data_IF_020062019321
#
_entry.id   IF_020062019321
#
_cell.length_a   1.000
_cell.length_b   1.000
_cell.length_c   1.000
_cell.angle_alpha   90.00
_cell.angle_beta   90.00
_cell.angle_gamma   90.00
#
_symmetry.space_group_name_H-M   'P 1'
#
loop_
_entity.id
_entity.type
_entity.pdbx_description
1 polymer ?
#
# COMPACT_ATOMS: atom_id res chain seq x y z
N UNK A 1 32.87 -24.56 -47.78
CA UNK A 1 31.60 -24.73 -47.52
C UNK A 1 31.65 -24.52 -45.72
N UNK A 2 31.21 -23.36 -45.19
CA UNK A 2 30.81 -23.05 -43.56
C UNK A 2 29.56 -24.59 -43.28
N UNK A 3 29.22 -24.88 -42.22
CA UNK A 3 28.11 -26.08 -42.17
C UNK A 3 27.31 -24.99 -41.14
N UNK A 4 25.77 -24.56 -41.77
CA UNK A 4 25.13 -23.86 -41.33
C UNK A 4 24.76 -24.85 -39.75
N UNK A 5 24.68 -23.88 -38.46
CA UNK A 5 23.69 -24.88 -37.04
C UNK A 5 22.55 -24.45 -37.37
N UNK A 6 21.47 -24.67 -37.30
CA UNK A 6 20.19 -24.66 -37.04
C UNK A 6 20.13 -23.89 -35.81
N UNK A 7 19.63 -23.17 -35.71
CA UNK A 7 18.75 -22.03 -34.47
C UNK A 7 17.86 -23.33 -33.30
N UNK A 8 17.44 -23.37 -32.28
CA UNK A 8 16.66 -24.49 -31.64
C UNK A 8 16.16 -23.30 -31.14
N UNK A 9 14.86 -22.67 -31.00
CA UNK A 9 14.17 -21.80 -30.42
C UNK A 9 13.20 -22.78 -29.30
N UNK A 10 13.80 -22.19 -28.48
CA UNK A 10 13.38 -22.80 -26.91
C UNK A 10 12.22 -21.88 -26.81
N UNK A 11 11.00 -22.04 -27.00
CA UNK A 11 9.61 -21.70 -26.40
C UNK A 11 9.14 -22.24 -25.34
N UNK A 12 9.63 -21.24 -24.09
CA UNK A 12 9.76 -21.57 -22.58
C UNK A 12 8.31 -21.42 -22.60
N UNK A 13 7.26 -21.69 -22.39
CA UNK A 13 5.82 -21.13 -21.83
C UNK A 13 6.08 -21.02 -20.12
N UNK A 14 6.57 -19.60 -19.79
CA UNK A 14 5.96 -19.38 -18.73
C UNK A 14 4.50 -18.93 -18.11
N UNK A 15 4.18 -20.60 -17.28
CA UNK A 15 2.69 -20.70 -16.46
C UNK A 15 2.91 -19.50 -15.73
N UNK A 16 2.25 -18.23 -15.65
CA UNK A 16 1.75 -17.89 -15.12
C UNK A 16 1.13 -17.82 -13.71
N UNK A 17 1.83 -18.18 -12.71
CA UNK A 17 1.40 -18.63 -11.28
C UNK A 17 0.30 -17.67 -10.69
N UNK A 18 -0.58 -18.06 -11.00
CA UNK A 18 -2.27 -17.80 -10.55
C UNK A 18 -1.77 -18.12 -8.62
N UNK A 19 -1.82 -16.90 -8.41
CA UNK A 19 -1.74 -16.89 -6.80
C UNK A 19 -3.60 -17.86 -6.43
N UNK A 20 -3.04 -18.09 -5.47
CA UNK A 20 -4.48 -19.12 -4.78
C UNK A 20 -4.90 -18.16 -3.95
N UNK A 21 -6.74 -18.21 -4.90
CA UNK A 21 -7.59 -16.98 -4.32
C UNK A 21 -7.64 -17.49 -3.01
N UNK A 22 -7.03 -16.20 -2.09
CA UNK A 22 -7.25 -16.37 -1.13
C UNK A 22 -8.94 -16.41 0.05
N UNK A 23 -8.98 -17.20 1.09
CA UNK A 23 -10.77 -17.20 1.12
C UNK A 23 -11.87 -15.78 1.28
N UNK A 24 -12.87 -16.62 0.77
CA UNK A 24 -13.97 -15.66 0.26
C UNK A 24 -14.35 -14.79 1.45
N UNK A 25 -14.34 -13.72 2.09
CA UNK A 25 -15.01 -13.33 3.37
C UNK A 25 -16.83 -13.12 2.95
N UNK A 26 -17.59 -13.34 0.93
CA UNK A 26 -18.25 -12.72 1.02
C UNK A 26 -18.99 -11.42 0.93
N UNK A 27 -19.78 -11.16 -0.37
CA UNK A 27 -20.02 -9.71 -0.40
C UNK A 27 -20.11 -8.80 0.88
N UNK A 28 -19.71 -7.44 -0.25
CA UNK A 28 -19.62 -6.42 0.66
C UNK A 28 -21.53 -6.08 1.48
N UNK A 29 -21.48 -5.23 2.50
CA UNK A 29 -22.88 -5.40 2.22
C UNK A 29 -22.62 -4.21 3.91
N UNK A 30 -23.65 -3.26 4.49
CA UNK A 30 -23.87 -2.74 5.28
C UNK A 30 -24.49 -3.54 6.25
N UNK A 31 -24.22 -3.29 7.85
CA UNK A 31 -24.67 -3.77 8.62
C UNK A 31 -25.91 -2.58 9.38
N UNK A 32 -26.50 -3.09 10.13
CA UNK A 32 -27.62 -2.35 10.84
C UNK A 32 -27.43 -1.15 11.65
N UNK A 33 -26.22 -0.71 11.31
CA UNK A 33 -24.89 0.37 12.08
C UNK A 33 -24.68 1.15 10.54
N UNK A 34 -25.05 0.87 9.73
CA UNK A 34 -24.61 1.30 8.66
C UNK A 34 -22.84 1.11 8.20
N UNK A 35 -22.48 0.40 9.37
CA UNK A 35 -20.57 -0.08 8.87
C UNK A 35 -20.76 -0.79 7.78
N UNK A 36 -19.59 -0.78 6.79
CA UNK A 36 -19.29 -1.34 5.61
C UNK A 36 -18.86 -2.87 6.14
N UNK A 37 -19.05 -4.20 5.60
CA UNK A 37 -18.63 -5.20 6.20
C UNK A 37 -18.40 -6.39 5.06
N UNK A 38 -17.39 -6.77 4.82
CA UNK A 38 -17.33 -7.86 3.52
C UNK A 38 -17.31 -9.20 5.17
N UNK A 39 -18.37 -10.12 4.58
CA UNK A 39 -18.84 -11.32 5.40
C UNK A 39 -19.43 -11.57 6.60
N UNK A 40 -19.82 -11.97 7.72
CA UNK A 40 -20.74 -12.27 8.94
C UNK A 40 -20.20 -12.84 9.86
N UNK A 41 -19.98 -12.51 11.07
CA UNK A 41 -19.83 -13.13 12.23
C UNK A 41 -18.29 -13.27 12.60
N UNK A 42 -17.38 -13.97 12.76
CA UNK A 42 -15.99 -13.99 13.09
C UNK A 42 -15.32 -14.14 12.08
N UNK A 43 -14.34 -13.18 11.88
CA UNK A 43 -13.30 -13.32 10.60
C UNK A 43 -13.86 -12.17 9.90
N UNK A 44 -15.15 -11.82 10.17
CA UNK A 44 -15.82 -10.68 8.86
C UNK A 44 -14.75 -9.74 8.95
N UNK A 45 -14.73 -8.96 7.78
CA UNK A 45 -13.78 -7.74 7.60
C UNK A 45 -14.63 -6.65 7.62
N UNK A 46 -14.43 -5.40 7.86
CA UNK A 46 -14.71 -4.05 8.37
C UNK A 46 -13.73 -3.51 7.67
N UNK A 47 -14.62 -2.95 6.53
CA UNK A 47 -13.88 -1.73 5.31
C UNK A 47 -13.33 -0.71 6.04
N UNK A 48 -12.21 0.16 5.64
CA UNK A 48 -11.70 0.94 5.95
C UNK A 48 -12.21 1.96 5.87
N UNK A 49 -12.72 3.32 6.20
CA UNK A 49 -13.12 4.37 5.80
C UNK A 49 -12.25 5.44 4.48
N UNK A 50 -12.85 5.78 3.39
CA UNK A 50 -12.36 6.21 2.48
C UNK A 50 -10.67 5.19 1.91
N UNK A 51 -10.92 4.23 1.54
CA UNK A 51 -10.38 3.68 1.13
C UNK A 51 -10.80 2.74 -0.21
N UNK A 52 -12.10 2.52 -0.22
CA UNK A 52 -12.74 2.12 -1.63
C UNK A 52 -11.89 2.84 -3.19
N UNK A 53 -11.49 2.22 -3.86
CA UNK A 53 -11.38 2.13 -5.02
C UNK A 53 -12.53 3.41 -5.80
N UNK A 54 -12.13 4.24 -6.85
CA UNK A 54 -12.90 4.85 -7.75
C UNK A 54 -14.11 3.88 -8.14
N UNK A 55 -14.16 3.02 -8.60
CA UNK A 55 -15.08 2.43 -9.23
C UNK A 55 -15.38 1.12 -8.47
N UNK A 56 -15.18 1.81 -7.21
CA UNK A 56 -15.90 0.70 -6.04
C UNK A 56 -16.04 -0.47 -5.95
N UNK A 57 -14.55 -1.20 -6.78
CA UNK A 57 -15.08 -2.97 -6.75
C UNK A 57 -13.69 -2.99 -5.73
N UNK A 58 -12.82 -2.80 -4.89
CA UNK A 58 -11.69 -2.97 -3.83
C UNK A 58 -11.90 -1.89 -3.10
N UNK A 59 -11.18 -2.22 -1.60
CA UNK A 59 -11.17 -1.53 -0.75
C UNK A 59 -9.93 -1.95 0.03
N UNK A 60 -9.52 -1.37 1.21
CA UNK A 60 -8.68 -2.17 2.52
C UNK A 60 -9.94 -2.08 3.20
N UNK A 61 -9.51 -3.18 3.96
CA UNK A 61 -10.70 -3.72 5.28
C UNK A 61 -9.57 -4.21 6.14
N UNK A 62 -10.17 -4.22 7.22
CA UNK A 62 -8.97 -4.82 8.27
C UNK A 62 -10.15 -5.93 9.22
N UNK A 63 -9.28 -7.12 9.98
CA UNK A 63 -10.07 -8.12 10.69
C UNK A 63 -9.48 -8.61 11.47
N UNK A 64 -10.22 -8.98 12.91
CA UNK A 64 -9.23 -10.14 13.51
C UNK A 64 -9.86 -11.33 13.01
N UNK A 65 -9.29 -12.96 12.64
CA UNK A 65 -9.61 -13.99 11.93
C UNK A 65 -10.43 -14.39 13.08
N UNK A 66 -10.43 -14.27 14.48
CA UNK A 66 -11.24 -15.17 15.62
C UNK A 66 -12.38 -14.46 16.29
N UNK A 67 -12.49 -13.41 15.70
CA UNK A 67 -13.37 -12.03 16.74
C UNK A 67 -14.17 -12.07 15.42
N UNK A 68 -15.63 -11.26 16.26
CA UNK A 68 -16.36 -10.49 15.24
C UNK A 68 -16.02 -9.33 15.21
N UNK A 69 -16.19 -8.64 14.10
CA UNK A 69 -15.64 -6.41 14.24
C UNK A 69 -16.11 -6.22 15.28
N UNK A 70 -17.52 -6.48 15.51
CA UNK A 70 -17.98 -6.16 16.66
C UNK A 70 -17.74 -5.97 18.21
N UNK A 71 -16.53 -7.18 18.16
CA UNK A 71 -16.33 -7.62 19.46
C UNK A 71 -14.22 -7.02 19.51
N UNK A 72 -13.97 -6.50 18.36
CA UNK A 72 -12.55 -6.02 18.68
C UNK A 72 -12.00 -4.80 19.18
N UNK A 73 -11.41 -4.73 20.26
CA UNK A 73 -10.83 -4.31 21.16
C UNK A 73 -9.42 -2.93 20.90
N UNK A 74 -9.30 -2.27 21.53
CA UNK A 74 -8.11 -2.12 21.48
C UNK A 74 -6.73 -2.12 22.11
N UNK A 75 -6.90 -3.40 22.16
CA UNK A 75 -6.14 -4.42 23.00
C UNK A 75 -6.02 -5.39 22.43
N UNK A 76 -6.47 -5.73 20.89
CA UNK A 76 -6.33 -6.64 20.21
C UNK A 76 -5.06 -6.32 19.39
N UNK A 77 -4.19 -7.68 19.17
CA UNK A 77 -2.46 -7.49 18.38
C UNK A 77 -2.98 -8.29 17.37
N UNK A 78 -3.48 -9.07 16.90
CA UNK A 78 -3.88 -9.96 15.85
C UNK A 78 -4.63 -9.96 14.48
N UNK A 79 -4.43 -8.30 14.23
CA UNK A 79 -5.41 -7.65 13.36
C UNK A 79 -4.77 -7.77 12.17
N UNK A 80 -5.41 -8.00 11.18
CA UNK A 80 -4.91 -8.06 9.43
C UNK A 80 -5.51 -6.87 8.93
N UNK A 81 -4.63 -6.51 7.82
CA UNK A 81 -5.15 -5.65 6.76
C UNK A 81 -4.99 -6.62 5.29
N UNK A 82 -6.42 -5.94 4.76
CA UNK A 82 -6.74 -6.93 3.52
C UNK A 82 -6.86 -5.59 2.27
N UNK A 83 -6.79 -6.00 1.04
CA UNK A 83 -7.14 -5.71 0.24
C UNK A 83 -7.99 -6.79 -0.67
N UNK A 84 -9.58 -6.46 -0.84
CA UNK A 84 -10.52 -6.99 -0.79
C UNK A 84 -11.44 -6.55 -1.85
N UNK A 85 -11.91 -7.64 -2.91
CA UNK A 85 -13.08 -7.40 -4.25
C UNK A 85 -13.78 -7.02 -3.38
N UNK A 86 -14.76 -6.09 -3.64
CA UNK A 86 -16.20 -5.69 -2.64
C UNK A 86 -17.48 -7.29 -3.32
N UNK A 87 -17.23 -7.09 -4.60
CA UNK A 87 -18.48 -7.91 -4.80
C UNK A 87 -18.81 -9.48 -4.81
N UNK A 88 -17.51 -9.86 -3.62
CA UNK A 88 -17.49 -11.62 -3.38
C UNK A 88 -16.52 -11.49 -2.07
N UNK A 89 -16.00 -10.24 -1.50
CA UNK A 89 -14.86 -10.54 -0.89
C UNK A 89 -13.56 -11.52 -0.85
N UNK A 90 -13.38 -11.50 -2.43
CA UNK A 90 -12.07 -12.29 -2.28
C UNK A 90 -11.13 -11.45 -1.85
N UNK A 91 -10.31 -12.13 -1.29
CA UNK A 91 -8.77 -11.54 -0.03
C UNK A 91 -8.04 -11.51 -1.52
N UNK A 92 -7.01 -10.64 -2.46
CA UNK A 92 -6.57 -9.88 -2.88
C UNK A 92 -4.91 -9.99 -2.30
N UNK A 93 -4.86 -9.37 -1.14
CA UNK A 93 -3.54 -8.98 -0.50
C UNK A 93 -3.65 -9.02 1.45
N UNK A 94 -2.88 -9.42 1.75
CA UNK A 94 -3.03 -9.53 3.42
C UNK A 94 -1.53 -9.12 3.92
N UNK A 95 -1.74 -8.46 5.08
CA UNK A 95 -0.49 -7.71 5.83
C UNK A 95 -1.48 -7.62 7.22
N UNK A 96 -0.01 -7.43 8.05
CA UNK A 96 -0.67 -6.94 9.36
C UNK A 96 -0.96 -5.21 9.75
N UNK A 97 -1.43 -5.26 10.83
CA UNK A 97 -1.77 -3.93 11.02
C UNK A 97 -2.16 -3.74 12.49
N UNK A 98 -2.25 -2.71 12.93
CA UNK A 98 -3.06 -2.36 14.23
C UNK A 98 -3.75 -1.30 14.08
N UNK A 99 -4.31 -1.30 12.85
CA UNK A 99 -5.15 -0.25 12.54
C UNK A 99 -6.85 -0.87 13.61
N UNK A 100 -7.01 -0.14 14.07
CA UNK A 100 -8.16 -0.14 15.34
C UNK A 100 -8.32 1.43 15.20
N UNK A 101 -9.80 1.63 14.55
CA UNK A 101 -10.58 2.37 15.20
C UNK A 101 -11.86 2.69 16.10
N UNK A 102 -10.71 3.45 17.68
CA UNK A 102 -11.95 3.24 18.69
C UNK A 102 -11.90 4.84 18.40
N UNK A 103 -13.19 5.04 18.39
CA UNK A 103 -13.94 6.51 18.56
C UNK A 103 -13.44 7.49 19.45
N UNK A 104 -13.17 6.92 20.97
CA UNK A 104 -12.90 7.12 22.50
C UNK A 104 -11.34 7.66 22.10
N UNK A 105 -10.40 7.35 21.29
CA UNK A 105 -8.74 7.51 21.70
C UNK A 105 -8.44 8.12 20.22
N UNK A 106 -7.79 9.09 20.40
CA UNK A 106 -7.57 10.30 19.63
C UNK A 106 -6.06 10.26 19.95
N UNK A 107 -5.28 9.56 20.80
CA UNK A 107 -3.76 9.79 21.36
C UNK A 107 -2.70 8.74 20.14
N UNK A 108 -2.90 7.61 19.57
CA UNK A 108 -2.33 6.81 18.88
C UNK A 108 -2.90 6.75 17.47
N UNK A 109 -2.74 7.81 16.73
CA UNK A 109 -3.28 7.97 15.18
C UNK A 109 -2.64 6.96 14.09
N UNK A 110 -2.88 5.78 14.25
CA UNK A 110 -2.41 4.91 13.30
C UNK A 110 -3.52 5.22 12.07
N UNK A 111 -3.18 5.68 10.95
CA UNK A 111 -4.13 5.96 9.99
C UNK A 111 -3.48 4.72 8.64
N UNK A 112 -4.80 3.83 8.04
CA UNK A 112 -4.16 2.84 6.95
C UNK A 112 -5.02 3.72 5.45
N UNK A 113 -4.15 4.44 5.03
CA UNK A 113 -4.73 5.08 3.74
C UNK A 113 -4.65 4.08 2.54
N UNK A 114 -5.29 4.57 1.75
CA UNK A 114 -5.24 3.83 0.40
C UNK A 114 -5.72 5.22 -1.02
N UNK A 115 -4.42 5.12 -1.33
CA UNK A 115 -3.62 5.86 -3.05
C UNK A 115 -4.19 5.29 -4.13
N UNK A 116 -5.49 5.19 -4.67
CA UNK A 116 -6.27 4.69 -5.81
C UNK A 116 -5.42 5.81 -6.79
N UNK A 117 -5.00 5.02 -8.22
CA UNK A 117 -5.48 5.52 -9.35
C UNK A 117 -6.20 5.37 -9.93
N UNK A 118 -6.78 6.17 -10.96
CA UNK A 118 -7.78 6.91 -11.04
C UNK A 118 -8.93 5.57 -12.00
N UNK A 119 -7.39 4.73 -12.71
CA UNK A 119 -8.68 3.78 -13.11
C UNK A 119 -8.94 2.12 -12.34
N UNK A 120 -8.50 2.67 -11.11
CA UNK A 120 -8.64 1.54 -9.97
C UNK A 120 -7.64 0.55 -10.43
N UNK A 121 -6.68 0.60 -10.83
CA UNK A 121 -5.72 -0.67 -11.16
C UNK A 121 -4.80 -0.91 -10.35
N UNK A 122 -3.87 0.25 -9.67
CA UNK A 122 -3.27 0.47 -9.01
C UNK A 122 -3.55 1.11 -7.68
N UNK A 123 -2.86 0.41 -6.28
CA UNK A 123 -3.57 1.22 -5.26
C UNK A 123 -2.29 0.88 -4.33
N UNK A 124 -1.76 2.07 -3.59
CA UNK A 124 -0.15 2.22 -2.64
C UNK A 124 -1.69 2.29 -1.22
N UNK A 125 -0.91 1.43 -0.07
CA UNK A 125 -1.22 1.08 0.80
C UNK A 125 -0.12 1.97 1.99
N UNK A 126 -0.68 2.91 2.58
CA UNK A 126 0.13 3.38 3.42
C UNK A 126 -0.41 3.63 5.08
N UNK A 127 0.25 2.96 5.99
CA UNK A 127 0.34 2.67 7.56
C UNK A 127 1.36 3.87 8.12
N UNK A 128 0.61 4.68 8.46
CA UNK A 128 1.42 5.94 9.01
C UNK A 128 0.95 5.92 10.85
N UNK A 129 1.90 5.46 11.53
CA UNK A 129 1.96 5.65 12.84
C UNK A 129 1.95 7.27 13.32
N UNK A 130 1.66 7.65 14.68
CA UNK A 130 2.21 8.94 14.96
C UNK A 130 3.53 9.32 14.56
N UNK A 131 4.45 8.54 14.44
CA UNK A 131 5.82 9.11 14.26
C UNK A 131 6.34 7.70 13.08
N UNK A 132 6.48 8.71 11.70
CA UNK A 132 6.90 8.05 10.19
C UNK A 132 5.93 7.11 9.58
N UNK A 133 6.64 6.54 8.94
CA UNK A 133 5.46 5.72 7.82
C UNK A 133 5.85 4.13 7.88
N UNK A 134 5.00 3.31 8.14
CA UNK A 134 5.80 1.76 8.70
C UNK A 134 5.34 1.48 7.42
N UNK A 135 4.17 1.36 6.84
CA UNK A 135 3.74 0.91 5.53
C UNK A 135 3.55 1.89 4.01
N UNK A 136 4.59 1.51 3.48
CA UNK A 136 4.45 1.88 1.64
C UNK A 136 4.43 1.36 1.06
N UNK A 137 3.40 0.41 0.28
CA UNK A 137 3.34 -0.88 -0.37
C UNK A 137 2.55 -0.33 -1.47
N UNK A 138 2.69 -0.23 -2.98
CA UNK A 138 2.07 -0.65 -3.94
C UNK A 138 1.49 -1.75 -4.43
N UNK A 139 0.15 -2.09 -4.55
CA UNK A 139 -0.15 -3.36 -5.07
C UNK A 139 -1.12 -3.13 -6.87
N UNK A 140 -0.97 -4.23 -7.83
CA UNK A 140 -1.19 -3.89 -9.04
C UNK A 140 -2.55 -4.84 -8.94
N UNK A 141 -3.69 -4.26 -9.65
CA UNK A 141 -4.78 -5.51 -9.83
C UNK A 141 -5.00 -5.38 -11.34
N UNK A 142 -5.14 -7.10 -12.05
CA UNK A 142 -4.88 -7.35 -13.33
C UNK A 142 -6.15 -7.12 -13.51
N UNK A 143 -6.33 -8.00 -14.87
CA UNK A 143 -7.65 -8.20 -15.77
C UNK A 143 -8.47 -9.08 -14.75
N UNK A 144 -9.70 -8.85 -14.91
CA UNK A 144 -10.60 -9.83 -13.92
C UNK A 144 -10.27 -9.48 -11.93
N UNK A 145 -9.97 -8.40 -12.07
CA UNK A 145 -9.80 -8.01 -10.54
C UNK A 145 -9.10 -9.08 -9.55
N UNK A 146 -7.77 -9.63 -10.48
CA UNK A 146 -7.08 -10.59 -9.69
C UNK A 146 -5.57 -9.63 -9.13
N UNK A 147 -5.25 -9.59 -7.95
CA UNK A 147 -3.58 -9.08 -7.52
C UNK A 147 -2.45 -9.80 -9.06
N UNK A 148 -2.02 -8.72 -8.96
CA UNK A 148 -1.10 -9.08 -10.45
C UNK A 148 0.43 -8.65 -10.32
N UNK A 149 0.44 -8.57 -9.04
CA UNK A 149 2.08 -7.86 -7.97
C UNK A 149 1.60 -6.65 -7.17
N UNK A 150 2.97 -6.59 -6.57
CA UNK A 150 2.92 -5.74 -5.11
C UNK A 150 4.66 -5.30 -4.99
N UNK A 151 4.69 -4.45 -4.76
CA UNK A 151 6.32 -3.60 -4.40
C UNK A 151 6.06 -2.76 -3.15
N UNK A 152 7.17 -3.17 -2.13
CA UNK A 152 7.48 -2.21 -0.90
C UNK A 152 7.99 -0.84 -1.81
N UNK A 153 7.60 0.15 -1.50
CA UNK A 153 8.48 1.17 -2.08
C UNK A 153 9.14 1.87 -0.93
N UNK A 154 9.07 1.41 0.48
CA UNK A 154 10.08 2.27 1.69
C UNK A 154 11.42 1.22 1.45
N UNK A 155 11.42 0.22 0.60
CA UNK A 155 12.85 -0.16 0.17
C UNK A 155 13.53 0.30 -1.06
N UNK A 156 12.64 1.03 -1.43
CA UNK A 156 13.30 2.43 -2.71
C UNK A 156 13.30 3.41 -1.95
N UNK A 157 12.23 4.12 -1.49
CA UNK A 157 12.57 5.65 -0.90
C UNK A 157 13.02 5.47 -0.02
N UNK A 158 13.47 5.05 1.41
CA UNK A 158 14.11 5.39 2.39
C UNK A 158 15.57 5.23 2.28
N UNK A 159 16.37 4.34 1.52
CA UNK A 159 17.32 4.55 0.92
C UNK A 159 17.49 5.75 0.33
N UNK A 160 16.88 6.04 -0.69
CA UNK A 160 17.43 7.48 -1.51
C UNK A 160 17.13 8.78 -0.53
N UNK A 161 16.62 8.65 0.24
CA UNK A 161 16.21 9.72 0.91
C UNK A 161 17.35 10.04 2.13
N UNK A 162 17.58 8.69 2.92
CA UNK A 162 18.77 9.05 3.91
C UNK A 162 20.37 8.97 2.71
N UNK A 163 20.40 9.15 1.46
CA UNK A 163 21.75 8.90 0.68
C UNK A 163 21.27 10.43 0.56
N UNK A 164 19.91 11.16 0.04
CA UNK A 164 20.33 12.83 -0.26
C UNK A 164 20.66 13.72 0.99
N UNK A 165 20.23 13.12 2.26
CA UNK A 165 20.36 13.97 3.69
C UNK A 165 21.48 13.97 4.11
N UNK A 166 22.84 12.66 3.34
CA UNK A 166 23.93 12.81 3.42
C UNK A 166 24.88 13.95 2.26
N UNK A 167 24.23 13.84 1.80
CA UNK A 167 24.75 14.89 0.27
C UNK A 167 25.03 16.25 0.68
N UNK A 168 23.52 16.87 1.51
CA UNK A 168 23.30 17.79 2.44
C UNK A 168 23.86 17.97 3.79
N UNK A 169 24.98 17.25 4.31
CA UNK A 169 25.37 17.59 5.39
C UNK A 169 24.84 16.97 6.61
N UNK A 170 23.36 16.07 6.57
CA UNK A 170 22.72 15.51 7.76
C UNK A 170 23.47 14.07 7.67
N UNK A 171 23.26 13.90 9.15
CA UNK A 171 23.32 12.33 9.69
C UNK A 171 22.20 11.55 9.59
N UNK A 172 22.00 10.85 8.62
CA UNK A 172 21.04 10.19 8.46
C UNK A 172 20.35 9.57 9.50
N UNK A 173 21.27 9.01 10.69
CA UNK A 173 20.89 8.42 11.96
C UNK A 173 19.56 8.65 12.60
N UNK A 174 19.35 10.06 12.91
CA UNK A 174 19.06 10.64 13.69
C UNK A 174 17.26 10.94 12.70
N UNK A 175 17.16 10.79 11.28
CA UNK A 175 16.15 11.00 10.79
C UNK A 175 14.96 9.92 10.53
N UNK A 176 13.77 10.60 10.77
CA UNK A 176 13.05 9.28 10.38
C UNK A 176 11.77 9.51 9.41
N UNK A 177 11.14 8.90 8.38
CA UNK A 177 10.80 9.00 7.37
C UNK A 177 9.36 9.38 7.80
N UNK A 178 8.70 10.33 7.10
CA UNK A 178 7.75 10.31 6.87
C UNK A 178 7.09 10.62 5.47
N UNK A 179 5.61 9.96 4.66
CA UNK A 179 5.24 9.99 3.60
C UNK A 179 3.70 11.24 4.03
N UNK A 180 3.63 12.12 3.16
CA UNK A 180 2.12 13.16 3.16
C UNK A 180 1.09 12.45 2.12
N UNK A 181 0.22 11.72 2.93
CA UNK A 181 -0.73 10.62 1.56
C UNK A 181 -1.50 11.78 1.14
N UNK A 182 -2.34 12.98 1.86
CA UNK A 182 -2.80 13.86 1.52
C UNK A 182 -2.36 14.79 0.55
N UNK A 183 -1.04 14.71 0.33
CA UNK A 183 0.00 15.04 -0.96
C UNK A 183 0.29 14.03 -2.55
N UNK A 184 -0.26 12.62 -1.99
CA UNK A 184 0.28 11.74 -2.96
C UNK A 184 -0.77 11.73 -3.82
N UNK A 185 -0.52 11.57 -5.45
CA UNK A 185 -0.96 11.54 -6.31
C UNK A 185 -0.49 10.02 -6.82
N UNK A 186 -1.86 9.39 -7.53
CA UNK A 186 -1.32 7.66 -7.99
C UNK A 186 -1.84 8.06 -9.89
N UNK A 187 -1.13 8.81 -11.16
CA UNK A 187 -1.35 8.12 -12.25
C UNK A 187 -1.77 7.12 -12.92
N UNK A 188 -2.57 6.50 -14.12
CA UNK A 188 -2.50 5.65 -14.40
C UNK A 188 -1.72 5.16 -14.80
N UNK A 189 -0.65 5.92 -15.42
CA UNK A 189 0.61 5.67 -16.48
C UNK A 189 1.65 5.41 -15.19
N UNK A 190 1.15 5.01 -14.57
CA UNK A 190 2.19 4.58 -13.13
C UNK A 190 2.83 5.65 -12.62
N UNK A 191 2.82 7.10 -12.92
CA UNK A 191 3.30 8.13 -12.05
C UNK A 191 2.88 8.76 -10.46
N UNK A 192 3.77 8.43 -9.76
CA UNK A 192 3.75 9.06 -8.56
C UNK A 192 4.48 10.16 -7.97
N UNK A 193 3.87 10.72 -7.30
CA UNK A 193 4.31 12.19 -7.03
C UNK A 193 3.53 12.00 -5.33
N UNK A 194 4.71 12.69 -4.40
CA UNK A 194 4.32 12.54 -2.79
C UNK A 194 5.23 13.40 -2.02
N UNK A 195 4.89 13.51 -1.02
CA UNK A 195 5.67 14.73 -0.33
C UNK A 195 6.27 13.60 0.63
N UNK A 196 7.66 14.01 1.09
CA UNK A 196 8.27 12.96 1.93
C UNK A 196 8.96 14.10 2.83
N UNK A 197 8.58 13.78 4.23
CA UNK A 197 8.74 14.61 5.23
C UNK A 197 10.22 13.73 6.15
N UNK A 198 11.31 14.35 6.18
CA UNK A 198 12.70 13.78 7.16
C UNK A 198 12.46 14.36 8.40
N UNK A 199 12.32 13.73 9.71
CA UNK A 199 11.79 14.59 10.73
C UNK A 199 13.15 13.88 11.89
N UNK A 200 13.54 14.59 12.74
CA UNK A 200 14.36 14.06 13.88
C UNK A 200 13.23 13.97 14.93
N UNK A 201 13.10 13.18 16.13
CA UNK A 201 11.98 13.47 17.22
C UNK A 201 12.89 14.21 18.09
N UNK A 202 13.76 14.91 18.11
CA UNK A 202 14.33 15.65 19.46
C UNK A 202 14.72 17.16 19.05
N UNK A 203 14.78 17.39 17.95
CA UNK A 203 16.11 18.38 17.88
C UNK A 203 16.41 19.58 16.36
N UNK A 204 15.38 19.02 15.31
CA UNK A 204 16.42 19.47 14.10
C UNK A 204 14.71 20.32 13.37
N UNK A 205 15.00 20.88 12.70
CA UNK A 205 14.01 21.36 11.80
C UNK A 205 13.89 20.15 10.56
N UNK A 206 12.70 20.31 10.42
CA UNK A 206 11.86 18.92 9.34
C UNK A 206 12.45 19.01 8.06
N UNK A 207 12.82 18.24 7.29
CA UNK A 207 13.32 18.29 6.37
C UNK A 207 12.24 18.15 4.78
N UNK A 208 11.89 18.76 4.06
CA UNK A 208 10.49 18.30 3.22
C UNK A 208 11.20 18.18 1.69
N UNK A 209 10.57 17.09 1.25
CA UNK A 209 11.01 17.06 -0.18
C UNK A 209 9.49 16.90 -0.80
N UNK A 210 10.06 16.73 -2.44
CA UNK A 210 8.54 16.61 -3.44
C UNK A 210 9.32 15.51 -3.98
N UNK A 211 8.79 13.84 -3.83
CA UNK A 211 9.23 13.09 -4.95
C UNK A 211 8.81 12.51 -5.50
N UNK A 212 8.99 12.02 -6.94
CA UNK A 212 8.38 11.45 -8.03
C UNK A 212 8.83 9.98 -8.54
N UNK A 213 8.36 9.49 -8.79
CA UNK A 213 8.55 8.10 -8.85
C UNK A 213 8.03 7.32 -10.23
N UNK A 214 8.31 6.48 -10.79
CA UNK A 214 8.01 6.13 -12.04
C UNK A 214 7.98 4.71 -11.60
N UNK A 215 6.32 3.88 -11.57
CA UNK A 215 6.51 2.45 -11.33
C UNK A 215 5.74 2.13 -12.46
N UNK A 216 6.66 1.18 -13.36
CA UNK A 216 6.26 0.27 -14.77
C UNK A 216 6.09 -1.36 -14.47
N UNK A 217 5.21 -1.48 -15.36
CA UNK A 217 4.86 -2.58 -15.29
C UNK A 217 5.36 -3.49 -17.07
N UNK A 218 6.32 -4.07 -16.49
CA UNK A 218 7.10 -5.12 -18.10
C UNK A 218 6.88 -6.34 -17.24
N UNK A 219 6.58 -7.54 -18.24
CA UNK A 219 6.23 -8.95 -18.25
C UNK A 219 6.39 -9.41 -16.84
N UNK A 220 5.09 -9.26 -16.44
CA UNK A 220 4.97 -9.71 -15.27
C UNK A 220 5.89 -9.22 -13.33
N UNK A 221 6.44 -8.29 -13.76
CA UNK A 221 7.01 -7.31 -13.01
C UNK A 221 6.76 -6.57 -12.81
N UNK A 222 6.34 -6.01 -11.32
CA UNK A 222 6.15 -4.32 -10.79
C UNK A 222 7.36 -3.68 -10.39
N UNK A 223 8.26 -2.85 -11.19
CA UNK A 223 9.46 -2.32 -10.89
C UNK A 223 9.21 -0.55 -10.22
N UNK A 224 9.87 0.06 -9.75
CA UNK A 224 9.65 1.32 -9.28
C UNK A 224 11.22 1.58 -9.26
N UNK A 225 11.32 3.28 -9.63
CA UNK A 225 12.03 3.88 -9.44
C UNK A 225 11.56 5.50 -9.08
N UNK A 226 12.88 6.32 -8.56
CA UNK A 226 12.54 7.28 -7.99
C UNK A 226 13.42 8.30 -9.24
N UNK A 227 12.72 9.15 -10.07
CA UNK A 227 12.95 9.96 -10.86
C UNK A 227 13.33 11.44 -10.63
N UNK A 228 12.91 12.11 -9.80
CA UNK A 228 13.19 13.15 -9.11
C UNK A 228 12.85 13.40 -7.50
N UNK A 229 13.89 14.00 -6.87
CA UNK A 229 14.03 14.53 -5.27
C UNK A 229 13.87 15.99 -5.45
N UNK A 230 13.17 17.08 -4.94
CA UNK A 230 13.33 18.37 -4.86
C UNK A 230 13.13 18.84 -3.45
N UNK A 231 13.58 19.34 -2.82
CA UNK A 231 13.86 20.08 -1.85
C UNK A 231 12.71 20.87 -1.43
N UNK A 232 11.81 21.06 -0.43
CA UNK A 232 11.23 22.15 -0.45
C UNK A 232 11.04 22.93 0.71
N UNK A 233 11.51 24.24 0.36
CA UNK A 233 12.40 24.88 1.43
C UNK A 233 11.21 25.19 2.23
N UNK A 234 11.05 25.07 3.53
CA UNK A 234 9.99 25.84 4.41
C UNK A 234 10.61 27.15 4.69
N UNK A 235 9.46 27.97 4.44
CA UNK A 235 10.25 29.10 4.78
C UNK A 235 9.38 29.36 6.08
#
# INVERSE_FOLDING_TARGET
>A
MRPTVPALAIAGLLAGAAFPAMAELGPYKRDARETPLCGSGKGAARVVRNTMSPDKKFALAWRDPDKDPGDVTEDDTDLELLLIRLADGVVLAKGDTDYFRNPGVTANRREELAIWSPDSRMVIRQLDPRYGTEVFKLYRIGAGGALAGDIDLIKIVEPAMLAHLKQIGRDPKDYTLSTNSNASTLGNDGMLRFKVIMFVIKKEPEVDYKAEMKVTTGNALLRARIIAIRHTHVE
#
